data_IF_094668002453
#
_entry.id   IF_094668002453
#
_cell.length_a   1.000
_cell.length_b   1.000
_cell.length_c   1.000
_cell.angle_alpha   90.00
_cell.angle_beta   90.00
_cell.angle_gamma   90.00
#
_symmetry.space_group_name_H-M   'P 1'
#
loop_
_entity.id
_entity.type
_entity.pdbx_description
1 polymer ?
#
# COMPACT_ATOMS: atom_id res chain seq x y z
N UNK A 1 7.03 36.55 -30.72
CA UNK A 1 6.35 35.49 -29.65
C UNK A 1 7.95 34.93 -29.74
N UNK A 2 8.56 34.96 -28.70
CA UNK A 2 10.04 34.32 -28.06
C UNK A 2 9.90 32.60 -28.35
N UNK A 3 10.80 32.09 -29.60
CA UNK A 3 10.73 30.53 -30.24
C UNK A 3 11.65 30.11 -28.18
N UNK A 4 12.24 30.56 -27.52
CA UNK A 4 12.68 30.35 -25.92
C UNK A 4 11.46 29.69 -25.28
N UNK A 5 10.47 30.89 -25.34
CA UNK A 5 9.42 31.08 -24.35
C UNK A 5 8.80 29.44 -24.86
N UNK A 6 7.90 29.27 -26.16
CA UNK A 6 7.95 28.00 -26.53
C UNK A 6 8.30 26.31 -26.35
N UNK A 7 9.47 26.45 -26.47
CA UNK A 7 10.59 25.70 -25.81
C UNK A 7 10.17 24.80 -24.47
N UNK A 8 10.36 26.24 -23.66
CA UNK A 8 10.56 25.48 -22.15
C UNK A 8 9.03 25.48 -21.64
N UNK A 9 7.66 25.55 -22.36
CA UNK A 9 6.62 25.35 -22.39
C UNK A 9 6.01 23.85 -22.50
N UNK A 10 7.01 23.59 -23.46
CA UNK A 10 6.92 22.55 -23.50
C UNK A 10 7.46 21.18 -23.13
N UNK A 11 8.73 21.78 -22.60
CA UNK A 11 9.51 21.01 -21.41
C UNK A 11 8.53 20.80 -20.49
N UNK A 12 8.00 21.95 -19.52
CA UNK A 12 6.93 21.78 -18.58
C UNK A 12 6.14 21.02 -18.80
N UNK A 13 5.49 20.57 -19.68
CA UNK A 13 4.54 20.47 -20.28
C UNK A 13 4.26 18.61 -20.16
N UNK A 14 5.46 18.50 -20.45
CA UNK A 14 6.14 17.08 -20.81
C UNK A 14 6.96 16.34 -19.54
N UNK A 15 7.27 17.46 -18.27
CA UNK A 15 7.62 16.89 -17.27
C UNK A 15 6.26 17.00 -16.43
N UNK A 16 5.01 17.54 -16.20
CA UNK A 16 3.76 17.58 -15.90
C UNK A 16 3.12 16.12 -15.91
N UNK A 17 3.44 15.91 -17.52
CA UNK A 17 2.69 14.76 -17.97
C UNK A 17 3.26 13.48 -17.25
N UNK A 18 5.04 13.35 -17.09
CA UNK A 18 5.71 12.43 -16.66
C UNK A 18 5.23 11.92 -14.94
N UNK A 19 5.42 13.59 -13.96
CA UNK A 19 4.86 13.78 -13.00
C UNK A 19 3.52 12.75 -12.46
N UNK A 20 2.46 13.28 -13.59
CA UNK A 20 1.47 12.66 -13.35
C UNK A 20 1.48 11.39 -13.70
N UNK A 21 1.91 10.67 -14.36
CA UNK A 21 1.54 9.01 -15.07
C UNK A 21 2.47 8.38 -13.52
N UNK A 22 3.39 8.33 -12.56
CA UNK A 22 3.20 7.94 -11.50
C UNK A 22 2.08 8.09 -10.44
N UNK A 23 0.86 7.17 -10.33
CA UNK A 23 0.00 7.69 -9.84
C UNK A 23 -0.60 7.59 -7.97
N UNK A 24 0.65 6.65 -7.74
CA UNK A 24 1.04 7.16 -5.91
C UNK A 24 2.22 7.63 -6.00
N UNK A 25 1.85 8.52 -4.84
CA UNK A 25 3.44 9.32 -4.90
C UNK A 25 3.28 9.78 -3.00
N UNK A 26 4.51 10.43 -3.00
CA UNK A 26 4.83 10.40 -1.16
C UNK A 26 3.78 11.62 -0.84
N UNK A 27 3.16 12.21 -1.44
CA UNK A 27 2.15 12.93 -1.41
C UNK A 27 0.16 12.50 -1.29
N UNK A 28 0.55 11.06 -1.64
CA UNK A 28 -1.24 10.20 -2.19
C UNK A 28 -1.40 9.90 -0.64
N UNK A 29 -2.87 10.46 -0.66
CA UNK A 29 -3.57 9.90 0.50
C UNK A 29 -4.54 8.73 -0.07
N UNK A 30 -4.19 7.66 0.74
CA UNK A 30 -4.78 6.12 0.66
C UNK A 30 -5.85 6.55 1.67
N UNK A 31 -7.38 6.44 1.37
CA UNK A 31 -8.46 6.04 1.23
C UNK A 31 -9.18 5.13 2.41
N UNK A 32 -9.14 5.05 3.23
CA UNK A 32 -9.03 3.49 4.26
C UNK A 32 -7.80 2.45 4.15
N UNK A 33 -6.77 3.16 4.22
CA UNK A 33 -5.54 2.51 4.07
C UNK A 33 -4.38 2.97 4.49
N UNK A 34 -3.33 3.05 4.17
CA UNK A 34 -1.77 3.07 4.18
C UNK A 34 -0.96 3.55 3.18
N UNK A 35 -0.06 4.30 3.12
CA UNK A 35 1.02 4.43 2.12
C UNK A 35 2.03 3.83 2.85
N UNK A 36 3.06 2.62 1.04
CA UNK A 36 3.39 1.56 1.79
C UNK A 36 5.02 2.32 0.63
N UNK A 37 6.05 1.88 0.81
CA UNK A 37 7.02 1.89 0.09
C UNK A 37 7.82 1.14 0.26
N UNK A 38 8.36 0.34 -1.72
CA UNK A 38 9.40 -0.64 -1.32
C UNK A 38 10.35 -0.34 -2.09
N UNK A 39 11.33 -1.04 -2.54
CA UNK A 39 12.44 -0.28 -3.48
C UNK A 39 12.29 0.46 -4.67
N UNK A 40 11.27 0.31 -5.59
CA UNK A 40 11.00 1.45 -6.99
C UNK A 40 9.69 1.65 -7.18
N UNK A 41 8.96 1.67 -5.89
CA UNK A 41 7.48 2.49 -6.17
C UNK A 41 6.95 2.67 -4.83
N UNK A 42 5.79 3.45 -5.02
CA UNK A 42 5.26 3.74 -3.26
C UNK A 42 3.91 2.93 -3.67
N UNK A 43 2.82 2.32 -3.27
CA UNK A 43 1.42 2.17 -3.16
C UNK A 43 0.77 2.16 -1.79
N UNK A 44 -0.54 2.11 -2.09
CA UNK A 44 -1.43 1.80 -0.75
C UNK A 44 -1.94 0.66 -0.26
N UNK A 45 -1.42 0.23 0.50
CA UNK A 45 -2.11 -0.52 1.88
C UNK A 45 -3.36 -0.85 2.34
N UNK A 46 -4.23 -1.38 2.25
CA UNK A 46 -5.67 -1.42 2.92
C UNK A 46 -5.20 -1.64 4.40
N UNK A 47 -6.23 -1.04 5.21
CA UNK A 47 -6.43 -1.66 6.41
C UNK A 47 -7.14 -2.42 6.41
N UNK A 48 -7.57 -3.28 7.35
CA UNK A 48 -7.71 -4.76 7.86
C UNK A 48 -8.52 -5.79 6.39
N UNK A 49 -9.42 -6.03 6.23
CA UNK A 49 -9.92 -6.97 4.68
C UNK A 49 -10.47 -5.87 3.88
N UNK A 50 -10.14 -4.96 3.95
CA UNK A 50 -10.56 -3.78 2.47
C UNK A 50 -9.43 -4.17 1.33
N UNK A 51 -10.44 -3.66 0.14
CA UNK A 51 -9.65 -3.80 -1.32
C UNK A 51 -9.22 -2.81 -2.12
N UNK A 52 -8.28 -2.69 -2.37
CA UNK A 52 -8.09 -1.69 -3.60
C UNK A 52 -9.14 -1.89 -4.91
N UNK A 53 -9.91 -0.15 -4.95
CA UNK A 53 -11.14 -0.08 -5.87
C UNK A 53 -10.36 0.60 -7.19
N UNK A 54 -8.79 1.11 -6.81
CA UNK A 54 -8.24 1.92 -7.30
C UNK A 54 -6.64 1.95 -7.18
N UNK A 55 -6.07 2.44 -6.95
CA UNK A 55 -4.76 2.41 -6.31
C UNK A 55 -4.24 3.46 -4.79
N UNK A 56 -5.05 4.41 -4.73
CA UNK A 56 -5.06 5.11 -3.50
C UNK A 56 -6.71 5.08 -2.86
N UNK A 57 -7.59 3.92 -3.13
CA UNK A 57 -8.85 4.11 -2.65
C UNK A 57 -9.39 2.70 -2.32
N UNK A 58 -9.33 2.10 -0.85
CA UNK A 58 -9.75 0.81 -0.40
C UNK A 58 -11.35 1.31 0.14
N UNK A 59 -11.90 0.12 -0.33
CA UNK A 59 -13.36 -0.15 0.24
C UNK A 59 -13.53 -1.39 0.76
N UNK A 60 -15.04 -2.13 0.97
CA UNK A 60 -15.58 -3.13 1.61
C UNK A 60 -15.25 -4.12 0.50
N UNK A 61 -14.96 -5.45 0.40
CA UNK A 61 -14.81 -6.59 -0.43
C UNK A 61 -15.94 -7.60 -0.05
N UNK A 62 -17.14 -7.41 -1.21
CA UNK A 62 -18.13 -8.18 -1.20
C UNK A 62 -17.90 -9.92 -1.17
N UNK A 63 -17.96 -10.97 -0.24
CA UNK A 63 -17.99 -12.13 -0.24
C UNK A 63 -18.60 -12.99 -0.91
N UNK A 64 -19.40 -12.77 -1.81
CA UNK A 64 -20.15 -13.19 -3.17
C UNK A 64 -20.75 -12.28 -4.01
N UNK A 65 -20.59 -12.34 -5.24
CA UNK A 65 -21.60 -11.77 -6.60
C UNK A 65 -22.66 -12.02 -6.90
N UNK A 66 -23.53 -11.33 -6.64
CA UNK A 66 -24.95 -11.38 -7.10
C UNK A 66 -25.24 -10.03 -7.59
N UNK A 67 -26.76 -10.29 -7.79
CA UNK A 67 -27.57 -9.08 -8.27
C UNK A 67 -27.47 -7.88 -7.64
N UNK A 68 -27.62 -7.83 -6.28
CA UNK A 68 -27.08 -6.92 -5.31
C UNK A 68 -25.82 -6.43 -5.01
N UNK A 69 -24.93 -7.02 -5.53
CA UNK A 69 -23.86 -6.97 -5.74
C UNK A 69 -22.77 -6.47 -6.95
N UNK A 70 -23.65 -6.13 -7.95
CA UNK A 70 -23.38 -5.76 -9.26
C UNK A 70 -22.76 -4.50 -9.12
N UNK A 71 -21.43 -4.10 -9.76
CA UNK A 71 -20.44 -2.69 -9.91
C UNK A 71 -19.47 -2.66 -7.83
N UNK A 72 -19.92 -3.73 -6.67
CA UNK A 72 -19.45 -3.96 -5.87
C UNK A 72 -17.87 -4.26 -5.91
N UNK A 73 -17.09 -3.69 -4.87
CA UNK A 73 -15.83 -4.61 -5.12
C UNK A 73 -15.72 -5.84 -4.42
N UNK A 74 -15.10 -6.83 -5.05
CA UNK A 74 -14.76 -7.88 -5.07
C UNK A 74 -13.27 -8.86 -4.75
N UNK A 75 -12.55 -7.67 -4.47
CA UNK A 75 -10.96 -8.22 -4.72
C UNK A 75 -10.11 -6.87 -4.94
N UNK A 76 -9.00 -6.77 -4.82
CA UNK A 76 -8.36 -5.62 -5.19
C UNK A 76 -8.17 -5.73 -7.09
N UNK A 77 -7.97 -4.92 -7.20
CA UNK A 77 -8.82 -4.25 -8.71
C UNK A 77 -9.79 -5.17 -9.41
N UNK A 78 -10.88 -5.25 -8.68
CA UNK A 78 -11.83 -5.73 -8.98
C UNK A 78 -13.39 -5.67 -8.84
N UNK A 79 -14.45 -6.47 -9.53
CA UNK A 79 -15.51 -5.83 -9.20
C UNK A 79 -17.02 -6.96 -9.62
N UNK A 80 -17.89 -7.05 -8.93
CA UNK A 80 -19.00 -7.90 -9.55
C UNK A 80 -19.63 -7.46 -10.21
N UNK A 81 -19.55 -8.64 -11.74
CA UNK A 81 -20.11 -8.62 -13.06
C UNK A 81 -21.34 -9.05 -12.93
N UNK A 82 -22.60 -8.47 -13.79
CA UNK A 82 -23.04 -9.37 -14.56
C UNK A 82 -22.80 -10.51 -15.82
N UNK A 83 -22.97 -11.60 -15.84
CA UNK A 83 -22.55 -12.12 -17.19
C UNK A 83 -23.78 -12.57 -17.99
N UNK A 84 -24.21 -11.94 -18.94
CA UNK A 84 -25.75 -12.34 -19.49
C UNK A 84 -25.14 -13.50 -20.46
N UNK A 85 -26.62 -14.18 -20.05
CA UNK A 85 -26.21 -15.48 -20.40
C UNK A 85 -27.94 -16.87 -20.09
N UNK A 86 -27.87 -17.63 -20.09
CA UNK A 86 -28.75 -18.33 -19.94
C UNK A 86 -28.46 -19.56 -19.12
N UNK A 87 -28.16 -19.83 -18.24
CA UNK A 87 -29.00 -18.63 -16.94
C UNK A 87 -27.71 -17.64 -16.69
N UNK A 88 -28.22 -16.46 -16.44
CA UNK A 88 -28.01 -15.19 -15.93
C UNK A 88 -27.07 -15.42 -14.71
N UNK A 89 -25.52 -15.05 -14.67
CA UNK A 89 -24.76 -15.60 -13.71
C UNK A 89 -23.66 -14.28 -13.71
N UNK A 90 -23.42 -14.44 -12.07
CA UNK A 90 -22.43 -12.84 -11.19
C UNK A 90 -20.92 -13.52 -11.27
N UNK A 91 -20.13 -12.82 -11.93
CA UNK A 91 -18.57 -13.13 -11.41
C UNK A 91 -17.72 -12.17 -11.07
N UNK A 92 -16.99 -12.33 -9.94
CA UNK A 92 -15.49 -11.46 -9.79
C UNK A 92 -15.20 -10.99 -10.99
N UNK A 93 -14.88 -9.93 -11.52
CA UNK A 93 -13.92 -9.85 -12.90
C UNK A 93 -12.88 -8.61 -12.37
N UNK A 94 -11.64 -8.44 -13.05
CA UNK A 94 -10.16 -7.77 -12.82
C UNK A 94 -11.09 -6.30 -13.62
N UNK A 95 -10.41 -5.49 -12.74
CA UNK A 95 -10.62 -4.06 -14.02
C UNK A 95 -9.71 -3.98 -15.45
N UNK A 96 -10.30 -2.99 -15.83
CA UNK A 96 -9.36 -3.06 -17.30
C UNK A 96 -8.04 -3.08 -16.87
N UNK A 97 -7.35 -3.67 -17.96
CA UNK A 97 -5.76 -3.38 -17.70
C UNK A 97 -5.32 -4.67 -16.58
N UNK A 98 -6.24 -5.54 -15.57
CA UNK A 98 -5.46 -6.15 -14.63
C UNK A 98 -6.71 -7.79 -15.28
N UNK A 99 -5.31 -8.38 -15.27
CA UNK A 99 -5.63 -9.99 -15.50
C UNK A 99 -5.22 -10.80 -14.26
N UNK A 100 -6.06 -11.48 -14.27
CA UNK A 100 -6.37 -12.49 -12.77
C UNK A 100 -5.32 -13.84 -13.09
N UNK A 101 -4.23 -13.74 -12.06
CA UNK A 101 -2.95 -14.71 -11.41
C UNK A 101 -3.28 -14.91 -10.05
N UNK A 102 -3.62 -16.24 -10.10
CA UNK A 102 -3.30 -16.97 -8.93
C UNK A 102 -4.48 -16.11 -7.82
N UNK A 103 -5.86 -16.06 -8.65
CA UNK A 103 -6.70 -15.42 -7.77
C UNK A 103 -6.28 -13.54 -7.39
N UNK A 104 -5.51 -12.73 -8.11
CA UNK A 104 -5.47 -12.11 -7.78
C UNK A 104 -5.21 -11.03 -9.06
N UNK A 105 -5.67 -10.01 -9.20
CA UNK A 105 -5.81 -8.99 -10.41
C UNK A 105 -4.39 -8.09 -10.45
N UNK A 106 -3.62 -8.62 -11.14
CA UNK A 106 -2.03 -8.01 -11.45
C UNK A 106 -2.41 -6.95 -12.83
N UNK A 107 -1.50 -6.19 -12.78
CA UNK A 107 -1.51 -5.71 -14.64
C UNK A 107 -1.01 -6.36 -15.48
N UNK A 108 -1.53 -6.46 -16.64
CA UNK A 108 -1.20 -7.22 -17.92
C UNK A 108 -0.13 -7.60 -18.33
N UNK A 109 0.69 -6.39 -18.19
CA UNK A 109 2.15 -6.45 -18.60
C UNK A 109 2.96 -7.11 -17.28
N UNK A 110 2.21 -7.56 -16.07
CA UNK A 110 2.86 -8.36 -14.97
C UNK A 110 2.78 -9.64 -15.18
N UNK A 111 2.23 -10.39 -15.69
CA UNK A 111 1.54 -12.07 -16.26
C UNK A 111 2.51 -12.90 -16.60
N UNK A 112 3.42 -12.32 -16.53
CA UNK A 112 4.96 -13.51 -17.23
C UNK A 112 6.12 -12.92 -16.22
N UNK A 113 6.21 -12.30 -14.94
CA UNK A 113 6.93 -11.66 -14.52
C UNK A 113 6.87 -11.87 -13.26
N UNK A 114 8.11 -12.68 -12.76
CA UNK A 114 8.21 -12.82 -11.65
C UNK A 114 9.54 -12.33 -11.04
N UNK A 115 8.98 -11.73 -9.45
CA UNK A 115 10.12 -10.65 -9.03
C UNK A 115 10.92 -11.53 -7.70
N UNK A 116 11.04 -12.88 -7.46
CA UNK A 116 11.15 -13.15 -6.37
C UNK A 116 10.94 -12.28 -4.84
N UNK A 117 12.13 -11.84 -4.50
CA UNK A 117 11.31 -10.71 -3.04
C UNK A 117 11.37 -9.60 -3.47
N UNK A 118 9.33 -9.47 -3.74
CA UNK A 118 9.66 -8.45 -4.42
C UNK A 118 8.19 -8.67 -5.24
N UNK A 119 7.49 -7.80 -5.85
CA UNK A 119 6.52 -7.99 -7.08
C UNK A 119 6.50 -6.82 -7.90
N UNK A 120 5.79 -7.25 -9.15
CA UNK A 120 6.15 -6.77 -10.69
C UNK A 120 5.16 -5.52 -10.43
N UNK A 121 5.64 -4.13 -10.85
CA UNK A 121 4.70 -3.32 -11.09
C UNK A 121 4.60 -2.61 -12.30
N UNK A 122 4.17 -2.23 -13.02
CA UNK A 122 4.00 -0.85 -14.11
C UNK A 122 5.50 0.29 -14.46
N UNK A 123 6.28 0.19 -14.98
CA UNK A 123 7.17 1.37 -15.90
C UNK A 123 6.53 2.06 -15.99
N UNK A 124 6.48 3.67 -15.41
CA UNK A 124 5.94 4.13 -16.02
C UNK A 124 6.83 5.90 -16.72
N UNK A 125 8.45 4.94 -16.60
CA UNK A 125 9.28 6.11 -17.02
C UNK A 125 8.87 5.92 -18.57
N UNK A 126 8.46 4.83 -19.14
CA UNK A 126 8.40 4.52 -20.82
C UNK A 126 7.16 4.61 -21.09
N UNK A 127 6.77 5.48 -22.30
CA UNK A 127 5.70 5.47 -23.16
C UNK A 127 5.04 3.83 -23.45
N UNK A 128 5.93 2.66 -23.65
CA UNK A 128 5.34 1.59 -24.04
C UNK A 128 5.59 0.94 -22.09
N UNK A 129 4.35 0.93 -21.65
CA UNK A 129 4.12 0.44 -20.22
C UNK A 129 4.86 -1.05 -20.15
N UNK A 130 5.74 -1.50 -19.22
CA UNK A 130 6.56 -2.61 -19.12
C UNK A 130 6.29 -2.91 -17.76
N UNK A 131 6.27 -4.39 -17.40
CA UNK A 131 6.58 -4.86 -15.96
C UNK A 131 7.80 -5.01 -15.62
N UNK A 132 8.25 -4.52 -14.47
CA UNK A 132 9.25 -4.02 -13.98
C UNK A 132 9.06 -4.86 -12.29
N UNK A 133 10.25 -5.25 -12.24
CA UNK A 133 10.44 -6.02 -10.23
C UNK A 133 11.02 -4.25 -9.45
N UNK A 134 9.89 -4.38 -8.39
CA UNK A 134 10.20 -3.38 -7.27
C UNK A 134 10.13 -4.51 -5.76
N UNK A 135 11.86 -4.24 -5.16
CA UNK A 135 11.73 -5.21 -4.34
C UNK A 135 11.38 -5.03 -2.89
N UNK A 136 11.29 -5.92 -2.11
CA UNK A 136 11.13 -5.57 -0.65
C UNK A 136 12.64 -5.14 0.02
N UNK A 137 12.25 -4.27 0.88
CA UNK A 137 13.61 -3.05 1.63
C UNK A 137 14.54 -4.30 1.96
N UNK A 138 15.75 -3.75 1.86
CA UNK A 138 17.03 -4.56 1.97
C UNK A 138 17.71 -5.37 0.42
N UNK A 139 16.33 -5.24 -0.62
CA UNK A 139 16.35 -6.27 -1.97
C UNK A 139 16.86 -4.58 -2.67
N UNK A 140 17.47 -4.84 -3.97
CA UNK A 140 17.08 -4.25 -5.37
C UNK A 140 17.30 -5.10 -6.52
N UNK A 141 16.37 -4.24 -7.63
CA UNK A 141 16.88 -5.22 -9.21
C UNK A 141 18.46 -5.84 -9.48
N UNK A 142 17.90 -7.21 -9.58
CA UNK A 142 19.67 -7.59 -10.21
C UNK A 142 19.11 -7.61 -11.47
N UNK A 143 20.20 -7.04 -12.01
CA UNK A 143 20.69 -7.08 -13.66
C UNK A 143 21.39 -8.01 -14.33
N UNK A 144 22.26 -9.08 -13.66
CA UNK A 144 22.58 -10.32 -13.80
C UNK A 144 21.80 -11.20 -13.50
N UNK A 145 20.61 -10.50 -12.73
CA UNK A 145 19.21 -12.30 -12.95
C UNK A 145 17.79 -11.61 -13.29
N UNK A 146 17.88 -11.07 -14.72
CA UNK A 146 16.81 -10.28 -15.19
C UNK A 146 16.30 -8.85 -14.82
N UNK A 147 16.39 -8.54 -13.66
CA UNK A 147 16.22 -7.15 -12.70
C UNK A 147 15.60 -7.99 -12.02
N UNK A 148 15.60 -8.99 -11.43
CA UNK A 148 14.63 -9.95 -9.76
C UNK A 148 15.37 -9.34 -8.84
N UNK A 149 14.64 -9.69 -7.55
CA UNK A 149 15.05 -8.89 -6.53
C UNK A 149 15.93 -10.12 -5.78
N UNK A 150 17.12 -9.92 -6.39
CA UNK A 150 18.27 -11.01 -5.65
C UNK A 150 19.44 -10.34 -5.47
N UNK A 151 19.49 -9.18 -5.37
CA UNK A 151 20.91 -8.62 -5.26
C UNK A 151 20.52 -7.70 -3.61
N UNK A 152 21.13 -7.67 -2.84
CA UNK A 152 21.21 -6.72 -1.39
C UNK A 152 21.63 -5.32 -2.19
N UNK A 153 20.44 -4.84 -0.98
CA UNK A 153 20.83 -3.09 -1.50
C UNK A 153 20.07 -2.05 -0.55
N UNK A 154 20.66 -1.59 0.16
CA UNK A 154 19.79 -0.20 0.66
C UNK A 154 18.68 0.73 -0.39
N UNK A 155 17.26 1.13 0.37
CA UNK A 155 16.60 1.89 -0.31
C UNK A 155 16.02 3.05 0.56
N UNK A 156 16.42 4.06 0.43
CA UNK A 156 15.99 5.22 1.61
C UNK A 156 14.61 5.76 1.40
N UNK A 157 14.20 5.39 2.56
CA UNK A 157 12.63 5.59 2.87
C UNK A 157 12.56 7.39 2.55
N UNK A 158 11.31 7.33 1.57
CA UNK A 158 11.08 8.93 0.94
C UNK A 158 9.70 9.33 2.47
N UNK A 159 8.48 8.30 2.90
CA UNK A 159 7.73 8.34 3.26
C UNK A 159 7.43 10.02 4.52
N UNK A 160 6.43 10.12 4.42
CA UNK A 160 6.51 11.82 5.14
C UNK A 160 5.59 11.15 6.03
N UNK A 161 5.99 10.87 7.34
CA UNK A 161 5.31 10.42 8.41
C UNK A 161 4.85 11.63 9.30
N UNK A 162 3.74 11.77 9.11
CA UNK A 162 3.49 13.78 9.47
C UNK A 162 2.75 13.40 10.68
N UNK A 163 2.12 11.83 11.28
CA UNK A 163 1.43 12.25 12.63
C UNK A 163 2.22 12.37 13.40
N UNK A 164 1.99 12.58 14.56
CA UNK A 164 2.76 12.93 15.73
C UNK A 164 3.31 11.71 16.10
N UNK A 165 4.63 11.05 16.76
CA UNK A 165 5.32 9.98 17.16
C UNK A 165 5.02 8.99 16.26
N UNK A 166 5.24 9.31 15.00
CA UNK A 166 5.33 7.93 14.11
C UNK A 166 7.07 8.54 13.32
N UNK A 167 7.46 7.71 12.22
CA UNK A 167 8.59 7.70 12.14
C UNK A 167 8.86 6.56 10.44
N UNK A 168 9.63 6.31 9.87
CA UNK A 168 9.48 5.50 8.85
C UNK A 168 10.33 4.34 9.41
N UNK A 169 10.36 3.04 8.98
CA UNK A 169 10.06 1.91 9.76
C UNK A 169 10.44 0.95 8.59
N UNK A 170 11.02 -0.02 8.19
CA UNK A 170 10.90 -1.49 7.91
C UNK A 170 10.05 -2.21 8.69
N UNK A 171 9.10 -3.14 7.85
CA UNK A 171 8.19 -3.60 8.55
C UNK A 171 7.83 -4.80 7.48
N UNK A 172 8.24 -6.40 7.33
CA UNK A 172 7.66 -7.26 6.76
C UNK A 172 8.18 -6.69 5.38
N UNK A 173 9.49 -6.15 5.24
CA UNK A 173 9.71 -6.39 3.69
C UNK A 173 9.31 -4.71 3.13
N UNK A 174 8.26 -4.25 3.88
CA UNK A 174 8.43 -2.86 3.23
C UNK A 174 8.64 -1.56 4.30
N UNK A 175 8.63 -0.47 3.71
CA UNK A 175 8.85 0.70 4.72
C UNK A 175 6.91 1.15 4.77
N UNK A 176 6.60 1.51 5.83
CA UNK A 176 5.70 2.40 6.49
C UNK A 176 5.66 3.22 7.91
N UNK A 177 5.11 4.83 8.14
CA UNK A 177 5.02 5.23 8.87
C UNK A 177 4.64 4.25 10.02
N UNK A 178 5.26 4.43 11.24
CA UNK A 178 4.75 3.50 12.60
C UNK A 178 5.18 3.72 13.82
N UNK A 179 5.24 3.79 14.66
CA UNK A 179 5.00 4.31 16.07
C UNK A 179 6.74 4.52 16.29
N UNK A 180 7.27 5.59 16.75
CA UNK A 180 8.35 5.20 17.02
C UNK A 180 9.14 4.54 18.66
N UNK A 181 10.21 4.26 18.63
CA UNK A 181 10.31 3.47 19.60
C UNK A 181 10.06 3.75 21.26
N UNK A 182 9.13 3.13 22.01
CA UNK A 182 8.38 3.58 23.41
C UNK A 182 7.35 4.09 23.30
N UNK A 183 6.27 4.22 21.59
CA UNK A 183 5.22 4.54 21.87
C UNK A 183 4.39 3.02 20.54
N UNK A 184 3.59 2.79 21.06
CA UNK A 184 2.36 2.41 20.89
C UNK A 184 1.14 3.02 20.20
N UNK A 185 0.64 2.07 19.33
CA UNK A 185 -0.80 2.65 18.70
C UNK A 185 -1.85 2.68 19.77
N UNK A 186 -2.94 3.70 19.80
CA UNK A 186 -3.72 3.67 20.49
C UNK A 186 -4.74 3.25 19.50
N UNK A 187 -5.78 2.32 19.74
CA UNK A 187 -6.89 1.53 18.05
C UNK A 187 -7.87 2.63 18.24
N UNK A 188 -8.32 3.16 19.64
CA UNK A 188 -9.14 4.08 19.23
C UNK A 188 -9.06 5.33 18.50
N UNK A 189 -8.05 5.90 18.86
CA UNK A 189 -7.62 7.26 18.29
C UNK A 189 -6.27 6.99 17.15
N UNK A 190 -6.21 6.19 17.04
CA UNK A 190 -4.87 5.83 15.61
C UNK A 190 -3.53 6.66 15.75
N UNK A 191 -3.60 7.01 16.52
CA UNK A 191 -2.60 8.13 17.61
C UNK A 191 -0.84 6.98 17.98
N UNK A 192 0.19 7.56 18.02
CA UNK A 192 1.03 7.00 18.84
C UNK A 192 1.29 7.99 20.23
N UNK A 193 0.68 6.48 21.02
CA UNK A 193 1.19 7.14 22.66
C UNK A 193 1.92 6.93 23.35
N UNK A 194 2.81 7.37 24.17
CA UNK A 194 3.92 6.79 25.09
C UNK A 194 3.04 5.69 25.92
N UNK A 195 4.19 4.76 26.00
CA UNK A 195 3.88 4.10 27.09
C UNK A 195 4.17 4.19 28.04
N UNK A 196 3.14 5.04 28.94
CA UNK A 196 3.44 5.80 29.79
C UNK A 196 3.94 4.59 31.15
N UNK A 197 4.94 4.65 31.86
CA UNK A 197 5.54 3.83 33.04
C UNK A 197 4.21 4.15 34.36
N UNK A 198 3.48 5.46 34.00
CA UNK A 198 2.09 5.45 35.14
C UNK A 198 1.29 4.51 35.42
N UNK A 199 1.27 4.00 33.87
CA UNK A 199 -0.22 2.83 33.58
C UNK A 199 0.46 1.77 34.51
N UNK A 200 1.79 0.93 34.32
CA UNK A 200 2.78 0.26 35.15
C UNK A 200 2.82 0.54 36.76
N UNK A 201 3.06 1.64 36.96
CA UNK A 201 2.90 1.90 38.70
C UNK A 201 1.74 2.13 38.70
N UNK A 202 0.76 2.46 38.48
CA UNK A 202 -0.52 2.36 38.68
C UNK A 202 -1.40 1.12 38.86
N UNK A 203 -0.80 0.45 37.96
CA UNK A 203 -1.43 -1.55 38.49
C UNK A 203 -0.78 -1.39 39.03
N UNK A 204 0.45 -1.51 39.62
CA UNK A 204 1.47 -1.55 40.60
C UNK A 204 1.01 -1.41 42.30
N UNK A 205 0.72 -0.45 41.79
CA UNK A 205 0.15 0.59 43.14
C UNK A 205 -1.30 -0.25 43.63
N UNK A 206 -1.98 -0.41 42.79
CA UNK A 206 -3.33 -0.79 42.46
C UNK A 206 -3.43 -2.26 42.99
N UNK A 207 -2.43 -3.44 42.54
CA UNK A 207 -1.90 -4.57 43.15
C UNK A 207 -1.01 -4.52 44.60
N UNK A 208 -0.85 -3.93 45.37
CA UNK A 208 0.14 -3.87 46.42
C UNK A 208 -1.41 -2.90 47.49
N UNK A 209 -2.11 -2.02 46.87
CA UNK A 209 -3.80 -1.80 47.59
C UNK A 209 -4.43 -3.07 47.79
N UNK A 210 -4.33 -3.81 47.27
CA UNK A 210 -5.39 -5.03 46.69
C UNK A 210 -5.03 -6.08 48.11
N UNK A 211 -3.83 -6.16 47.77
CA UNK A 211 -2.65 -7.10 48.63
C UNK A 211 -3.06 -6.83 50.13
N UNK A 212 -2.64 -5.53 50.41
CA UNK A 212 -2.68 -5.03 52.04
C UNK A 212 -4.34 -5.14 52.26
N UNK A 213 -5.31 -5.00 51.66
CA UNK A 213 -6.16 -4.77 52.06
C UNK A 213 -6.91 -6.37 51.96
N UNK A 214 -6.60 -7.22 51.24
CA UNK A 214 -6.72 -8.66 51.39
C UNK A 214 -6.31 -9.13 52.74
N UNK A 215 -4.93 -8.66 53.33
CA UNK A 215 -4.48 -8.90 54.57
C UNK A 215 -4.95 -8.08 55.89
N UNK A 216 -5.69 -7.05 55.65
CA UNK A 216 -6.72 -6.16 56.97
C UNK A 216 -7.87 -7.07 57.11
N UNK A 217 -8.52 -7.81 56.35
CA UNK A 217 -9.24 -8.48 56.35
C UNK A 217 -9.89 -9.96 56.72
#
# INVERSE_FOLDING_TARGET
MNKLYSLFLFLFIQLSIKYNNAKVTVDTVCKRGFLIQMSGHLECKCENDLVLVNEETCEEKVLKCDEKTVNKPCGDFSKCIKIDGNPVSYACKCNLGYDMVNNVCIPNECKNVTCGNGKCILDTSNPVKTGVCSCNIGKVPNVQDQNKCSKDGETKCSLKCLKENETCKAVDGIYKCDCKDGFIIDNESSICTAFSAYNILNLSIMFILFSVCFFIM
#
